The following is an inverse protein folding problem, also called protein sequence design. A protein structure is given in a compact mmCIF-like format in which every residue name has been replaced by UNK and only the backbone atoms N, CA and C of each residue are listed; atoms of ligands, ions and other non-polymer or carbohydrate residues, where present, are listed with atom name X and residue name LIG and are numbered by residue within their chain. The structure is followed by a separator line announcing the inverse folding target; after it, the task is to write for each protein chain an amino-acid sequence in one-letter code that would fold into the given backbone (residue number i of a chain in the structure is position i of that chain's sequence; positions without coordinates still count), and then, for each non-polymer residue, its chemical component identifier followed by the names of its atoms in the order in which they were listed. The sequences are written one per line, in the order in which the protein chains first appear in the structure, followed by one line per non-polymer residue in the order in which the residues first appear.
data_IF_570000061112
#
_entry.id   IF_570000061112
#
_cell.length_a   1.000
_cell.length_b   1.000
_cell.length_c   1.000
_cell.angle_alpha   90.00
_cell.angle_beta   90.00
_cell.angle_gamma   90.00
#
_symmetry.space_group_name_H-M   'P 1'
#
loop_
_entity.id
_entity.type
_entity.pdbx_description
1 polymer ?
#
# COMPACT_ATOMS: atom_id res chain seq x y z
N UNK A 1 34.25 0.95 -28.19
CA UNK A 1 35.42 2.27 -28.95
C UNK A 1 33.83 2.94 -28.94
N UNK A 2 33.24 3.90 -27.84
CA UNK A 2 31.92 4.55 -28.02
C UNK A 2 32.04 5.67 -28.97
N UNK A 3 31.95 5.89 -30.24
CA UNK A 3 32.06 6.93 -31.11
C UNK A 3 30.36 8.21 -30.37
N UNK A 4 30.75 9.02 -29.36
CA UNK A 4 30.08 10.33 -29.43
C UNK A 4 30.21 10.89 -31.01
N UNK A 5 28.97 10.99 -31.27
CA UNK A 5 29.18 12.10 -32.32
C UNK A 5 28.15 13.40 -31.63
N UNK A 6 28.81 14.23 -31.19
CA UNK A 6 28.06 15.87 -30.77
C UNK A 6 28.48 16.69 -32.12
N UNK A 7 27.65 17.92 -31.97
CA UNK A 7 27.68 18.80 -32.51
C UNK A 7 26.95 19.05 -33.01
N UNK A 8 25.34 19.14 -33.06
CA UNK A 8 24.50 20.54 -33.38
C UNK A 8 25.54 21.72 -34.22
N UNK A 9 25.39 21.63 -35.56
CA UNK A 9 26.11 23.09 -36.34
C UNK A 9 24.72 23.78 -37.13
N UNK A 10 24.73 25.20 -36.37
CA UNK A 10 23.83 25.75 -37.20
C UNK A 10 24.23 26.36 -38.48
N UNK A 11 23.82 25.70 -39.32
CA UNK A 11 24.37 26.49 -41.29
C UNK A 11 23.10 26.97 -41.83
N UNK A 12 22.95 28.36 -41.37
CA UNK A 12 21.51 28.74 -42.04
C UNK A 12 22.21 29.02 -43.66
N UNK A 13 21.19 28.36 -44.86
CA UNK A 13 21.53 28.57 -45.82
C UNK A 13 20.59 27.77 -47.12
N UNK A 14 19.68 28.74 -47.51
CA UNK A 14 19.57 28.83 -48.89
C UNK A 14 18.14 27.70 -49.78
N UNK A 15 17.02 27.90 -49.22
CA UNK A 15 15.97 27.72 -50.44
C UNK A 15 15.47 25.97 -50.56
N UNK A 16 14.15 25.91 -50.35
CA UNK A 16 13.30 25.29 -50.75
C UNK A 16 13.59 23.95 -51.21
N UNK A 17 13.01 22.95 -50.14
CA UNK A 17 11.72 21.89 -50.08
C UNK A 17 11.32 21.81 -49.08
N UNK A 18 10.03 22.77 -48.21
CA UNK A 18 8.93 22.58 -47.82
C UNK A 18 8.25 21.38 -47.98
N UNK A 19 9.03 20.35 -47.97
CA UNK A 19 8.11 18.51 -47.53
C UNK A 19 8.00 18.02 -46.14
N UNK A 20 7.28 18.90 -45.30
CA UNK A 20 6.59 18.04 -44.44
C UNK A 20 7.47 17.02 -43.74
N UNK A 21 8.72 17.54 -42.92
CA UNK A 21 8.78 16.32 -41.83
C UNK A 21 7.57 15.81 -41.40
N UNK A 22 7.17 14.33 -41.72
CA UNK A 22 6.51 13.39 -41.51
C UNK A 22 5.59 13.52 -40.20
N UNK A 23 4.87 14.07 -39.48
CA UNK A 23 5.33 14.20 -38.44
C UNK A 23 4.64 12.81 -37.66
N UNK A 24 4.39 11.99 -38.54
CA UNK A 24 4.65 10.85 -38.02
C UNK A 24 5.52 9.82 -37.32
N UNK A 25 7.13 10.84 -37.42
CA UNK A 25 8.18 10.13 -36.67
C UNK A 25 8.51 10.74 -35.60
N UNK A 26 7.42 11.28 -34.80
CA UNK A 26 7.85 11.77 -33.94
C UNK A 26 7.94 10.66 -32.95
N UNK A 27 9.06 10.37 -32.33
CA UNK A 27 9.52 9.33 -31.13
C UNK A 27 8.58 9.43 -30.28
N UNK A 28 8.16 8.35 -28.74
CA UNK A 28 7.95 8.24 -28.00
C UNK A 28 7.79 9.92 -27.36
N UNK A 29 6.44 10.64 -27.05
CA UNK A 29 6.39 11.86 -26.05
C UNK A 29 7.50 11.63 -24.28
N UNK A 30 8.30 11.87 -24.56
CA UNK A 30 9.00 11.83 -23.35
C UNK A 30 8.95 12.90 -21.80
N UNK A 31 8.46 13.39 -21.89
CA UNK A 31 7.54 14.63 -21.09
C UNK A 31 6.51 13.90 -20.77
N UNK A 32 5.37 13.56 -21.39
CA UNK A 32 4.95 12.99 -20.80
C UNK A 32 4.55 11.53 -20.07
N UNK A 33 5.46 10.78 -20.95
CA UNK A 33 5.86 9.30 -20.35
C UNK A 33 6.62 9.91 -18.90
N UNK A 34 7.29 10.57 -18.43
CA UNK A 34 8.08 10.42 -17.91
C UNK A 34 7.17 11.50 -16.61
N UNK A 35 6.21 12.16 -16.92
CA UNK A 35 5.03 12.13 -16.10
C UNK A 35 4.19 11.52 -15.44
N UNK A 36 3.96 10.33 -16.52
CA UNK A 36 3.08 9.26 -15.79
C UNK A 36 3.86 7.99 -15.26
N UNK A 37 5.13 8.01 -15.55
CA UNK A 37 5.72 7.20 -14.68
C UNK A 37 6.04 8.01 -13.13
N UNK A 38 6.46 9.49 -12.98
CA UNK A 38 6.39 9.88 -11.47
C UNK A 38 4.94 9.32 -10.91
N UNK A 39 3.45 9.67 -11.66
CA UNK A 39 2.82 10.15 -11.01
C UNK A 39 2.11 8.64 -11.17
N UNK A 40 2.57 7.31 -11.53
CA UNK A 40 2.24 6.27 -10.80
C UNK A 40 3.36 5.71 -9.77
N UNK A 41 4.46 6.18 -10.05
CA UNK A 41 5.34 5.87 -8.80
C UNK A 41 5.39 6.31 -7.79
N UNK A 42 4.92 8.24 -7.87
CA UNK A 42 4.00 8.19 -6.53
C UNK A 42 2.58 7.29 -5.65
N UNK A 43 1.92 7.10 -6.62
CA UNK A 43 0.54 6.18 -5.97
C UNK A 43 1.14 4.92 -5.74
N UNK A 44 2.07 3.85 -6.06
CA UNK A 44 2.95 3.05 -6.01
C UNK A 44 3.58 3.00 -4.43
N UNK A 45 4.38 4.04 -4.43
CA UNK A 45 5.04 4.29 -2.83
C UNK A 45 4.02 4.73 -2.27
N UNK A 46 3.08 5.39 -2.15
CA UNK A 46 1.81 5.73 -1.17
C UNK A 46 1.23 3.87 -0.67
N UNK A 47 1.13 3.56 -1.73
CA UNK A 47 -0.11 1.54 -1.45
C UNK A 47 1.10 0.77 -0.47
N UNK A 48 2.60 1.09 -1.03
CA UNK A 48 3.61 0.40 0.04
C UNK A 48 3.67 0.46 1.40
N UNK A 49 3.42 2.05 1.63
CA UNK A 49 3.35 2.89 2.74
C UNK A 49 1.97 1.77 3.77
N UNK A 50 1.02 1.59 2.88
CA UNK A 50 -0.21 1.03 3.62
C UNK A 50 -0.29 -0.28 3.93
N UNK A 51 0.87 -1.34 3.01
CA UNK A 51 0.94 -2.59 3.28
C UNK A 51 2.26 -2.44 4.34
N UNK A 52 2.98 -1.53 4.48
CA UNK A 52 3.83 -1.52 5.52
C UNK A 52 3.19 -1.62 6.96
N UNK A 53 2.02 -0.72 7.22
CA UNK A 53 0.76 -0.83 8.18
C UNK A 53 0.31 -1.50 8.19
N UNK A 54 -0.05 -2.26 7.58
CA UNK A 54 -1.10 -3.85 7.73
C UNK A 54 0.03 -4.57 8.32
N UNK A 55 1.11 -5.00 7.80
CA UNK A 55 2.32 -5.92 8.41
C UNK A 55 3.07 -5.36 9.71
N UNK A 56 2.49 -4.47 9.92
CA UNK A 56 2.65 -3.63 11.64
C UNK A 56 1.96 -4.37 12.43
N UNK A 57 0.79 -4.77 12.08
CA UNK A 57 -0.42 -5.17 12.98
C UNK A 57 0.19 -6.76 12.74
N UNK A 58 0.58 -7.45 11.60
CA UNK A 58 0.97 -8.42 11.89
C UNK A 58 2.35 -8.59 13.14
N UNK A 59 3.23 -7.83 13.03
CA UNK A 59 4.40 -8.19 14.11
C UNK A 59 3.83 -8.01 15.84
N UNK A 60 2.54 -6.67 15.59
CA UNK A 60 1.98 -6.93 16.60
C UNK A 60 1.22 -7.84 17.34
N UNK A 61 0.94 -8.59 16.31
CA UNK A 61 0.22 -9.74 16.94
C UNK A 61 1.09 -11.10 17.24
N UNK A 62 2.36 -11.17 16.89
CA UNK A 62 2.98 -11.74 17.10
C UNK A 62 3.65 -11.34 19.00
N UNK A 63 3.28 -10.13 19.47
CA UNK A 63 3.49 -9.81 20.89
C UNK A 63 2.41 -9.67 22.39
N UNK A 64 1.03 -10.80 21.38
CA UNK A 64 0.17 -10.72 22.21
C UNK A 64 0.45 -11.93 23.31
N UNK A 65 -0.23 -12.06 24.44
CA UNK A 65 0.34 -12.40 25.80
C UNK A 65 1.98 -12.69 25.83
N UNK A 66 2.50 -11.54 26.02
CA UNK A 66 4.09 -11.31 25.87
C UNK A 66 4.38 -9.87 27.13
N UNK A 67 5.30 -9.86 27.36
CA UNK A 67 5.92 -8.29 27.93
C UNK A 67 7.76 -8.72 27.79
N UNK A 68 8.34 -7.47 27.69
CA UNK A 68 10.06 -7.29 27.39
C UNK A 68 10.69 -8.02 28.64
N UNK A 69 11.27 -8.98 28.77
CA UNK A 69 12.09 -9.59 29.97
C UNK A 69 13.80 -8.39 29.46
N UNK A 70 14.28 -8.53 30.54
CA UNK A 70 15.73 -7.77 30.63
C UNK A 70 16.63 -7.71 29.83
N UNK A 71 16.47 -8.54 29.22
CA UNK A 71 17.62 -9.22 28.20
C UNK A 71 17.25 -8.57 26.65
N UNK A 72 15.93 -7.99 26.58
CA UNK A 72 15.20 -7.16 25.59
C UNK A 72 14.54 -8.76 24.69
N UNK A 73 14.52 -10.06 24.97
CA UNK A 73 13.26 -11.32 24.70
C UNK A 73 12.18 -11.00 25.11
N UNK A 74 11.24 -11.88 24.36
CA UNK A 74 9.98 -11.47 25.23
C UNK A 74 9.57 -12.71 25.80
N UNK A 75 9.04 -12.77 27.23
CA UNK A 75 8.34 -14.02 28.17
C UNK A 75 6.77 -13.56 27.87
N UNK A 76 6.59 -14.75 28.55
CA UNK A 76 4.80 -14.73 28.62
C UNK A 76 4.34 -14.19 29.70
N UNK A 77 3.32 -12.73 29.59
CA UNK A 77 2.34 -12.05 30.18
C UNK A 77 0.88 -12.53 29.86
N UNK A 78 0.15 -13.23 29.99
CA UNK A 78 -0.57 -13.77 29.65
C UNK A 78 -1.87 -12.63 29.66
N UNK A 79 -3.10 -12.84 28.62
CA UNK A 79 -4.45 -12.24 28.79
C UNK A 79 -4.34 -10.40 29.29
N UNK A 80 -3.04 -9.82 28.67
CA UNK A 80 -3.03 -8.52 29.08
C UNK A 80 -2.82 -7.66 27.92
N UNK A 81 -3.86 -7.66 26.84
CA UNK A 81 -3.48 -7.55 25.62
C UNK A 81 -3.99 -5.91 25.65
N UNK A 82 -4.73 -5.46 26.04
CA UNK A 82 -5.57 -4.15 26.01
C UNK A 82 -5.09 -2.81 25.44
N UNK A 83 -3.37 -2.58 25.36
CA UNK A 83 -3.13 -1.41 25.03
C UNK A 83 -2.61 -1.70 23.81
N UNK A 84 -2.53 -2.91 23.93
CA UNK A 84 -1.67 -3.67 22.37
C UNK A 84 -2.37 -3.76 21.22
N UNK A 85 -4.02 -4.04 21.72
CA UNK A 85 -5.15 -3.82 20.88
C UNK A 85 -5.33 -2.79 20.66
N UNK A 86 -5.08 -1.39 21.33
CA UNK A 86 -5.65 -0.09 21.13
C UNK A 86 -4.89 0.53 20.29
N UNK A 87 -3.02 0.36 20.04
CA UNK A 87 -2.16 0.35 19.60
C UNK A 87 -1.99 -0.23 17.96
N UNK A 88 -2.84 -1.65 17.71
CA UNK A 88 -3.60 -1.95 16.57
C UNK A 88 -4.57 -1.50 15.54
N UNK A 89 -5.89 -1.13 16.47
CA UNK A 89 -7.05 0.07 16.62
C UNK A 89 -6.71 1.37 15.76
N UNK A 90 -5.35 1.70 16.24
CA UNK A 90 -4.97 2.90 15.55
C UNK A 90 -4.06 3.42 14.42
N UNK A 91 -3.44 2.17 14.43
CA UNK A 91 -2.65 1.76 12.91
C UNK A 91 -4.10 1.30 12.15
N UNK A 92 -4.90 0.73 12.32
CA UNK A 92 -6.25 0.38 11.10
C UNK A 92 -6.63 1.49 11.15
N UNK A 93 -6.99 2.61 12.37
CA UNK A 93 -7.36 3.70 11.64
C UNK A 93 -6.59 4.68 10.54
N UNK A 94 -5.42 4.66 10.70
CA UNK A 94 -4.28 5.10 10.42
C UNK A 94 -4.41 4.57 8.16
N UNK A 95 -4.41 3.52 8.12
CA UNK A 95 -4.77 2.60 7.09
C UNK A 95 -5.91 3.41 6.69
N UNK A 96 -6.88 3.45 6.79
CA UNK A 96 -8.18 4.07 6.50
C UNK A 96 -8.00 5.39 5.90
N UNK A 97 -7.26 6.48 7.18
CA UNK A 97 -6.97 7.54 6.73
C UNK A 97 -5.92 7.57 5.34
N UNK A 98 -4.56 6.80 5.22
CA UNK A 98 -4.20 6.78 3.79
C UNK A 98 -4.83 6.55 3.10
N UNK A 99 -5.68 5.43 2.87
CA UNK A 99 -6.26 5.21 1.44
C UNK A 99 -7.35 6.03 1.25
N UNK A 100 -8.04 6.58 1.76
CA UNK A 100 -8.84 7.73 1.97
C UNK A 100 -8.07 9.17 0.92
N UNK A 101 -7.29 9.39 1.73
CA UNK A 101 -5.94 10.06 0.93
C UNK A 101 -5.18 9.82 -0.32
N UNK A 102 -5.47 8.66 -1.08
CA UNK A 102 -4.75 8.06 -1.79
C UNK A 102 -5.56 8.75 -3.21
N UNK A 103 -5.20 9.30 -4.19
CA UNK A 103 -5.34 9.67 -5.19
C UNK A 103 -5.35 8.63 -6.47
N UNK A 104 -6.61 7.68 -7.16
CA UNK A 104 -5.95 7.01 -8.19
C UNK A 104 -6.16 7.36 -9.51
N UNK A 105 -5.84 6.91 -10.59
CA UNK A 105 -6.26 7.08 -11.82
C UNK A 105 -7.52 6.06 -12.00
N UNK A 106 -8.41 6.50 -13.14
CA UNK A 106 -9.93 5.66 -13.24
C UNK A 106 -9.56 3.88 -13.06
N UNK A 107 -8.96 3.11 -13.40
CA UNK A 107 -8.65 2.27 -13.62
C UNK A 107 -8.04 1.63 -11.68
N UNK A 108 -7.72 2.19 -10.60
CA UNK A 108 -7.26 2.22 -9.50
C UNK A 108 -8.14 2.73 -8.19
N UNK A 109 -9.56 3.29 -8.58
CA UNK A 109 -10.19 4.11 -7.82
C UNK A 109 -11.22 2.93 -6.96
N UNK A 110 -11.75 1.69 -8.05
CA UNK A 110 -12.31 0.71 -7.71
C UNK A 110 -11.53 -0.22 -6.43
N UNK A 111 -10.20 -0.36 -6.81
CA UNK A 111 -9.48 -1.12 -5.69
C UNK A 111 -9.05 -0.44 -4.84
N UNK A 112 -8.85 1.68 -4.45
CA UNK A 112 -8.48 1.89 -3.82
C UNK A 112 -9.87 1.91 -2.72
N UNK A 113 -11.28 1.81 -3.05
CA UNK A 113 -12.35 2.07 -2.32
C UNK A 113 -12.54 0.40 -1.88
N UNK A 114 -12.23 -0.36 -2.75
CA UNK A 114 -12.41 -1.90 -2.06
C UNK A 114 -11.71 -2.03 -0.88
N UNK A 115 -10.50 -1.49 -1.33
CA UNK A 115 -9.22 -1.68 -0.12
C UNK A 115 -9.60 -0.33 1.20
N UNK A 116 -10.40 0.48 1.12
CA UNK A 116 -10.53 1.51 1.91
C UNK A 116 -12.24 0.88 2.98
N UNK A 117 -12.94 0.11 2.17
CA UNK A 117 -14.38 -0.17 2.77
C UNK A 117 -13.79 -1.69 3.81
N UNK A 118 -12.84 -2.36 3.27
CA UNK A 118 -12.26 -3.12 4.00
C UNK A 118 -11.34 -2.71 5.41
N UNK A 119 -10.70 -1.79 4.95
CA UNK A 119 -10.37 -1.03 6.56
C UNK A 119 -11.10 -0.33 7.59
N UNK A 120 -12.19 0.22 6.95
CA UNK A 120 -13.38 0.41 7.28
C UNK A 120 -14.21 -0.94 8.56
N UNK A 121 -14.49 -1.61 7.63
CA UNK A 121 -14.75 -2.54 7.89
C UNK A 121 -14.14 -3.66 9.46
N UNK A 122 -12.83 -3.40 9.10
CA UNK A 122 -12.41 -4.29 10.21
C UNK A 122 -11.91 -3.30 11.69
N UNK A 123 -11.61 -1.78 11.39
CA UNK A 123 -11.29 -0.76 12.47
C UNK A 123 -12.95 -0.78 13.17
N UNK A 124 -13.95 -0.96 12.38
CA UNK A 124 -15.53 -1.31 13.15
C UNK A 124 -15.50 -2.23 13.91
N UNK A 125 -15.20 -3.76 13.31
CA UNK A 125 -15.02 -4.55 14.27
C UNK A 125 -14.43 -4.95 15.42
N UNK A 126 -13.26 -4.45 15.33
CA UNK A 126 -12.36 -3.87 16.78
C UNK A 126 -13.52 -3.19 17.27
N UNK A 127 -13.80 -1.82 16.77
CA UNK A 127 -14.60 -1.03 17.97
C UNK A 127 -15.82 -1.71 18.44
N UNK A 128 -16.48 -2.96 17.28
CA UNK A 128 -17.74 -3.06 18.11
C UNK A 128 -17.79 -4.12 18.90
N UNK A 129 -16.32 -5.00 18.72
CA UNK A 129 -16.28 -6.07 20.05
C UNK A 129 -15.46 -5.07 21.47
N UNK A 130 -15.78 -3.79 21.89
CA UNK A 130 -14.89 -3.22 22.58
C UNK A 130 -15.55 -3.72 24.25
N UNK A 131 -16.57 -4.44 24.15
CA UNK A 131 -16.95 -4.78 25.01
C UNK A 131 -15.69 -6.43 25.50
N UNK A 132 -15.01 -6.78 24.76
CA UNK A 132 -14.50 -7.51 25.18
C UNK A 132 -12.89 -7.44 24.97
N UNK A 133 -12.70 -6.08 23.54
CA UNK A 133 -11.33 -5.80 23.37
C UNK A 133 -10.79 -4.58 24.01
N UNK A 134 -11.78 -4.12 24.32
CA UNK A 134 -11.29 -2.48 25.66
C UNK A 134 -11.81 -2.21 26.78
N UNK A 135 -11.16 -4.10 27.63
CA UNK A 135 -11.60 -4.07 29.04
C UNK A 135 -10.40 -4.08 29.26
N UNK A 136 -9.93 -3.90 30.64
CA UNK A 136 -8.71 -4.50 31.35
C UNK A 136 -8.63 -5.47 31.48
N UNK A 137 -7.43 -6.22 30.87
CA UNK A 137 -6.72 -7.72 30.68
C UNK A 137 -7.43 -8.47 30.03
N UNK A 138 -7.50 -8.05 28.77
CA UNK A 138 -8.22 -8.60 26.96
C UNK A 138 -7.09 -10.12 27.01
N UNK A 139 -7.90 -11.15 27.46
CA UNK A 139 -7.35 -12.47 26.73
C UNK A 139 -6.86 -12.63 25.90
N UNK A 140 -5.81 -13.22 25.79
CA UNK A 140 -5.03 -13.66 24.68
C UNK A 140 -5.61 -14.52 23.54
N UNK A 141 -6.89 -14.97 24.12
CA UNK A 141 -7.96 -15.57 22.89
C UNK A 141 -8.36 -14.59 21.86
N UNK A 142 -9.02 -13.72 22.94
CA UNK A 142 -10.11 -12.58 22.32
C UNK A 142 -8.87 -11.80 21.40
N UNK A 143 -7.53 -11.40 21.63
CA UNK A 143 -6.79 -10.44 20.92
C UNK A 143 -6.05 -11.30 19.74
N UNK A 144 -6.05 -12.92 19.63
CA UNK A 144 -5.73 -13.55 18.59
C UNK A 144 -7.01 -13.53 17.92
N UNK A 145 -8.08 -13.36 18.25
CA UNK A 145 -9.13 -13.45 17.00
C UNK A 145 -9.43 -12.04 16.56
N UNK A 146 -9.02 -10.64 17.17
CA UNK A 146 -8.80 -9.57 16.77
C UNK A 146 -7.94 -9.35 15.46
N UNK A 147 -6.55 -10.04 15.62
CA UNK A 147 -5.41 -9.40 14.95
C UNK A 147 -4.65 -10.85 14.56
N UNK A 148 -4.86 -11.66 14.85
CA UNK A 148 -3.58 -12.95 13.87
C UNK A 148 -4.48 -14.01 13.78
N UNK A 149 -4.13 -12.98 11.94
CA UNK A 149 -4.52 -13.99 10.66
C UNK A 149 -4.41 -15.11 10.60
N UNK A 150 -3.42 -15.99 11.78
CA UNK A 150 -3.07 -17.45 11.33
C UNK A 150 -3.71 -18.13 12.38
N UNK A 151 -4.80 -17.32 13.67
CA UNK A 151 -5.57 -17.98 14.77
C UNK A 151 -5.99 -18.83 14.06
N UNK A 152 -6.44 -20.11 14.62
CA UNK A 152 -7.44 -21.52 14.08
C UNK A 152 -8.34 -21.42 14.91
N UNK A 153 -8.78 -20.25 16.39
CA UNK A 153 -9.26 -21.06 17.12
C UNK A 153 -10.57 -20.17 16.71
N UNK A 154 -10.68 -19.14 15.77
CA UNK A 154 -12.08 -18.17 15.53
C UNK A 154 -10.99 -16.60 15.28
N UNK A 155 -12.30 -16.45 14.16
CA UNK A 155 -11.36 -15.28 13.68
C UNK A 155 -12.77 -14.07 13.66
N UNK A 156 -13.74 -13.74 14.66
CA UNK A 156 -15.37 -13.42 14.80
C UNK A 156 -14.46 -12.12 15.24
N UNK A 157 -13.61 -11.57 15.58
CA UNK A 157 -13.31 -10.70 16.64
C UNK A 157 -12.80 -9.47 15.86
N UNK A 158 -12.06 -10.08 13.96
CA UNK A 158 -11.46 -9.00 12.92
C UNK A 158 -10.42 -9.54 12.12
N UNK A 159 -10.15 -10.64 12.43
CA UNK A 159 -9.44 -11.31 11.78
C UNK A 159 -10.15 -11.66 10.43
N UNK A 160 -11.12 -11.89 10.42
CA UNK A 160 -11.89 -12.19 9.24
C UNK A 160 -12.05 -10.93 8.50
N UNK A 161 -12.16 -10.17 8.23
CA UNK A 161 -12.12 -8.30 8.61
C UNK A 161 -10.70 -8.06 7.96
N UNK A 162 -9.50 -8.31 8.73
CA UNK A 162 -8.37 -7.98 8.50
C UNK A 162 -8.06 -8.93 7.15
N UNK A 163 -8.03 -9.90 7.12
CA UNK A 163 -7.95 -11.09 6.22
C UNK A 163 -8.58 -10.39 4.75
N UNK A 164 -9.38 -9.89 4.99
CA UNK A 164 -10.20 -9.09 3.49
C UNK A 164 -9.43 -7.85 3.36
N UNK A 165 -9.25 -7.31 4.19
CA UNK A 165 -8.25 -5.73 4.23
C UNK A 165 -6.88 -6.39 3.29
N UNK A 166 -6.42 -7.67 4.07
CA UNK A 166 -5.03 -7.66 3.13
C UNK A 166 -5.26 -8.12 1.57
N UNK A 167 -6.01 -9.06 1.55
CA UNK A 167 -6.63 -9.56 -0.27
C UNK A 167 -6.64 -8.28 -0.85
N UNK A 168 -7.78 -7.49 -0.62
CA UNK A 168 -7.62 -6.12 -1.46
C UNK A 168 -6.80 -5.16 -1.24
N UNK A 169 -5.99 -5.09 -0.41
CA UNK A 169 -4.66 -4.39 -0.39
C UNK A 169 -3.56 -4.92 -1.68
N UNK A 170 -3.71 -6.47 -1.50
CA UNK A 170 -2.38 -7.14 -2.57
C UNK A 170 -2.96 -6.82 -3.80
N UNK A 171 -4.58 -6.96 -4.23
CA UNK A 171 -4.69 -6.24 -5.58
C UNK A 171 -4.67 -5.21 -5.91
N UNK A 172 -4.81 -4.17 -4.62
CA UNK A 172 -4.42 -2.55 -5.58
C UNK A 172 -2.97 -2.62 -5.18
N UNK A 173 -2.33 -3.21 -5.08
CA UNK A 173 -0.64 -3.35 -5.46
C UNK A 173 -0.40 -3.94 -6.81
N UNK A 174 -0.86 -5.18 -6.62
CA UNK A 174 -0.71 -5.62 -8.07
C UNK A 174 -1.21 -4.37 -9.29
N UNK A 175 -2.03 -3.86 -9.53
CA UNK A 175 -2.66 -2.47 -9.93
C UNK A 175 -1.87 -1.76 -10.16
N UNK A 176 -1.65 -0.75 -9.21
CA UNK A 176 -0.34 -0.02 -9.14
C UNK A 176 0.92 -0.23 -9.48
N UNK A 177 1.24 -1.52 -9.27
CA UNK A 177 2.93 -2.37 -10.09
C UNK A 177 2.24 -2.18 -11.69
N UNK A 178 1.30 -2.84 -11.83
CA UNK A 178 1.29 -2.54 -13.59
C UNK A 178 0.91 -1.09 -14.23
N UNK A 179 0.37 -0.50 -13.51
CA UNK A 179 0.35 1.11 -14.25
C UNK A 179 1.74 1.62 -14.08
N UNK A 180 2.47 1.09 -13.24
CA UNK A 180 3.88 1.97 -13.40
C UNK A 180 4.67 1.41 -14.63
N UNK A 181 4.91 0.10 -14.45
CA UNK A 181 5.40 -1.18 -15.72
C UNK A 181 4.66 -0.60 -16.91
N UNK A 182 3.56 -0.36 -17.33
CA UNK A 182 2.76 0.20 -18.51
C UNK A 182 3.39 1.71 -18.98
N UNK A 183 3.41 2.62 -17.90
CA UNK A 183 4.35 3.74 -18.10
C UNK A 183 5.39 3.42 -18.50
N UNK A 184 6.39 2.48 -17.72
CA UNK A 184 7.85 2.36 -18.04
C UNK A 184 7.89 1.87 -19.92
N UNK A 185 6.94 0.82 -19.70
CA UNK A 185 6.94 0.47 -21.10
C UNK A 185 6.52 0.94 -22.57
N UNK A 186 6.35 2.46 -22.23
CA UNK A 186 6.03 3.54 -22.79
C UNK A 186 7.50 4.46 -23.58
N UNK A 187 8.23 4.13 -22.92
CA UNK A 187 9.75 4.68 -23.27
C UNK A 187 10.47 3.76 -24.78
N UNK A 188 9.60 2.61 -24.62
CA UNK A 188 11.18 1.41 -25.47
C UNK A 188 9.60 1.02 -26.59
N UNK A 189 8.64 1.50 -26.32
CA UNK A 189 7.62 0.56 -27.36
C UNK A 189 7.17 1.45 -28.75
#
# INVERSE_FOLDING_TARGET
LFLFISCNNSGKDGNTSANSADESVKGPNLTEISKKITDSNAVLLAVKEVEALLSSIDELAKAIGKKIKNDGSLDNEANRNESLLAGAYTISTLITQKLSKLNGSEGLKEKIAAAKKCSEEFSTKLKDNHAQLGIQGVTDENAKKAILKANAAGKDKGVEELEKLSGSLESLSKAAKEMLANSVKELTS
#
